data_IF_174849022533
#
_entry.id   IF_174849022533
#
_cell.length_a   1.000
_cell.length_b   1.000
_cell.length_c   1.000
_cell.angle_alpha   90.00
_cell.angle_beta   90.00
_cell.angle_gamma   90.00
#
_symmetry.space_group_name_H-M   'P 1'
#
loop_
_entity.id
_entity.type
_entity.pdbx_description
1 polymer ?
#
# COMPACT_ATOMS: atom_id res chain seq x y z
N UNK A 1 9.60 -17.21 9.72
CA UNK A 1 8.21 -16.70 9.69
C UNK A 1 7.39 -17.38 10.80
N UNK A 2 6.78 -16.93 11.42
CA UNK A 2 5.96 -17.35 12.42
C UNK A 2 4.60 -17.92 11.62
N UNK A 3 4.70 -19.42 11.70
CA UNK A 3 3.02 -19.96 11.14
C UNK A 3 1.88 -18.90 11.33
N UNK A 4 1.94 -18.06 12.46
CA UNK A 4 0.33 -17.53 12.96
C UNK A 4 0.41 -16.53 12.10
N UNK A 5 1.70 -16.02 11.19
CA UNK A 5 1.29 -14.79 9.90
C UNK A 5 0.87 -15.24 8.72
N UNK A 6 0.39 -16.51 8.46
CA UNK A 6 0.19 -17.29 7.06
C UNK A 6 -1.16 -17.45 7.44
N UNK A 7 -2.18 -16.59 8.21
CA UNK A 7 -3.63 -17.25 8.14
C UNK A 7 -3.77 -15.54 8.66
N UNK A 8 -3.34 -14.27 7.94
CA UNK A 8 -4.33 -13.21 7.96
C UNK A 8 -5.01 -13.31 6.95
N UNK A 9 -6.41 -12.60 7.13
CA UNK A 9 -7.35 -12.85 6.37
C UNK A 9 -8.01 -11.24 6.14
N UNK A 10 -8.91 -10.62 4.49
CA UNK A 10 -9.23 -9.65 4.74
C UNK A 10 -10.80 -9.51 4.56
N UNK A 11 -11.28 -8.40 5.47
CA UNK A 11 -12.57 -8.83 5.86
C UNK A 11 -13.56 -6.75 5.32
N UNK A 12 -14.47 -7.14 4.84
CA UNK A 12 -15.31 -6.12 4.70
C UNK A 12 -15.72 -5.69 5.71
N UNK A 13 -16.25 -4.38 5.85
CA UNK A 13 -16.56 -3.56 7.33
C UNK A 13 -17.27 -2.33 6.83
N UNK A 14 -18.75 -2.68 7.55
CA UNK A 14 -19.36 -1.11 6.92
C UNK A 14 -19.72 -0.03 8.59
N UNK A 15 -20.06 1.12 8.26
CA UNK A 15 -20.63 1.63 9.35
C UNK A 15 -21.25 3.03 8.45
N UNK A 16 -22.07 3.67 9.30
CA UNK A 16 -23.10 4.61 9.40
C UNK A 16 -22.69 6.13 9.52
N UNK A 17 -21.97 5.77 10.64
CA UNK A 17 -21.25 7.23 11.49
C UNK A 17 -19.96 7.00 11.55
N UNK A 18 -19.12 6.10 10.79
CA UNK A 18 -17.05 5.77 11.29
C UNK A 18 -16.67 5.85 12.30
N UNK A 19 -17.63 5.20 13.69
CA UNK A 19 -17.35 4.93 14.69
C UNK A 19 -18.01 3.51 15.40
N UNK A 20 -18.94 2.90 14.88
CA UNK A 20 -19.49 2.13 15.12
C UNK A 20 -19.59 0.98 13.84
N UNK A 21 -18.56 -0.02 13.58
CA UNK A 21 -18.35 -0.94 12.60
C UNK A 21 -18.97 -1.90 12.25
N UNK A 22 -19.61 -2.86 11.76
CA UNK A 22 -20.02 -4.09 11.73
C UNK A 22 -19.02 -4.94 10.42
N UNK A 23 -18.61 -5.67 10.79
CA UNK A 23 -17.50 -6.19 10.17
C UNK A 23 -18.24 -7.73 9.73
N UNK A 24 -18.47 -7.82 8.47
CA UNK A 24 -18.24 -9.19 7.59
C UNK A 24 -17.33 -10.79 8.31
N UNK A 25 -18.44 -11.58 8.72
CA UNK A 25 -18.09 -12.50 9.64
C UNK A 25 -17.16 -13.36 8.46
N UNK A 26 -17.80 -13.31 7.30
CA UNK A 26 -16.66 -13.95 5.89
C UNK A 26 -15.65 -12.86 5.28
N UNK A 27 -14.36 -14.09 4.89
CA UNK A 27 -13.23 -13.00 4.57
C UNK A 27 -13.75 -12.99 3.35
N UNK A 28 -13.11 -11.75 2.60
CA UNK A 28 -12.83 -11.08 1.12
C UNK A 28 -12.61 -12.59 0.48
N UNK A 29 -13.54 -12.67 -0.75
CA UNK A 29 -13.05 -13.44 -1.60
C UNK A 29 -12.90 -12.15 -2.82
N UNK A 30 -11.43 -13.15 -3.66
CA UNK A 30 -11.27 -12.09 -4.85
C UNK A 30 -11.70 -13.15 -5.79
N UNK A 31 -11.83 -12.73 -6.91
CA UNK A 31 -12.32 -13.64 -8.44
C UNK A 31 -11.40 -12.48 -9.10
N UNK A 32 -10.94 -13.20 -10.54
CA UNK A 32 -10.05 -13.07 -11.46
C UNK A 32 -10.74 -11.78 -12.09
N UNK A 33 -9.86 -10.27 -12.25
CA UNK A 33 -10.59 -9.77 -13.07
C UNK A 33 -10.57 -9.91 -14.20
N UNK A 34 -9.26 -10.57 -14.68
CA UNK A 34 -9.58 -10.50 -16.07
C UNK A 34 -9.07 -12.21 -16.24
N UNK A 35 -8.86 -12.66 -17.72
CA UNK A 35 -8.36 -14.34 -17.81
C UNK A 35 -6.85 -14.28 -17.78
N UNK A 36 -5.86 -13.08 -17.82
CA UNK A 36 -4.91 -12.92 -17.78
C UNK A 36 -4.15 -12.79 -16.67
N UNK A 37 -4.70 -12.30 -15.45
CA UNK A 37 -4.68 -12.04 -14.73
C UNK A 37 -4.07 -13.28 -13.72
N UNK A 38 -3.30 -13.63 -13.29
CA UNK A 38 -2.67 -14.88 -12.29
C UNK A 38 -3.65 -15.35 -11.43
N UNK A 39 -3.55 -16.89 -10.82
CA UNK A 39 -4.50 -17.19 -10.16
C UNK A 39 -4.94 -16.20 -8.56
N UNK A 40 -6.08 -16.16 -8.25
CA UNK A 40 -6.41 -15.63 -7.35
C UNK A 40 -5.79 -16.37 -5.84
N UNK A 41 -4.68 -15.47 -4.97
CA UNK A 41 -4.35 -15.54 -4.42
C UNK A 41 -4.69 -16.86 -2.98
N UNK A 42 -3.63 -17.94 -3.79
CA UNK A 42 -3.56 -19.33 -3.35
C UNK A 42 -3.35 -19.54 -1.71
N UNK A 43 -2.67 -18.37 -1.21
CA UNK A 43 -1.59 -18.71 -0.07
C UNK A 43 -2.80 -18.17 1.00
N UNK A 44 -3.79 -17.82 1.09
CA UNK A 44 -4.60 -16.89 2.36
C UNK A 44 -3.84 -16.24 2.95
N UNK A 45 -3.23 -14.78 2.22
CA UNK A 45 -2.32 -14.32 3.14
C UNK A 45 -2.88 -12.42 2.63
N UNK A 46 -3.54 -12.21 3.27
CA UNK A 46 -3.56 -10.82 3.15
C UNK A 46 -3.70 -9.36 4.47
N UNK A 47 -2.91 -8.87 4.31
CA UNK A 47 -2.78 -7.17 5.86
C UNK A 47 -2.26 -6.16 5.03
N UNK A 48 -2.82 -5.30 5.73
CA UNK A 48 -2.48 -3.62 5.32
C UNK A 48 -3.05 -3.21 4.02
N UNK A 49 -4.66 -3.69 3.94
CA UNK A 49 -5.32 -2.94 2.84
C UNK A 49 -5.75 -1.52 2.98
N UNK A 50 -5.63 -0.88 1.89
CA UNK A 50 -6.06 0.42 1.21
C UNK A 50 -6.95 0.66 0.66
N UNK A 51 -7.67 1.55 0.87
CA UNK A 51 -8.96 1.58 -0.81
C UNK A 51 -8.96 3.09 -0.78
N UNK A 52 -8.82 3.17 -2.08
CA UNK A 52 -9.04 5.06 -2.79
C UNK A 52 -9.75 4.53 -4.40
N UNK A 53 -10.93 5.67 -3.76
CA UNK A 53 -11.68 5.85 -5.03
C UNK A 53 -10.67 6.48 -6.25
N UNK A 54 -10.94 6.18 -7.74
CA UNK A 54 -10.28 6.36 -8.40
C UNK A 54 -10.96 6.21 -9.46
N UNK A 55 -11.74 7.51 -10.25
CA UNK A 55 -12.20 7.49 -11.49
C UNK A 55 -13.67 6.71 -11.04
N UNK A 56 -14.29 5.49 -11.14
CA UNK A 56 -15.41 4.65 -10.78
C UNK A 56 -15.69 3.83 -10.27
N UNK A 57 -14.34 3.62 -9.68
CA UNK A 57 -14.32 2.41 -8.59
C UNK A 57 -13.78 2.32 -7.37
N UNK A 58 -13.41 2.10 -6.44
CA UNK A 58 -12.72 1.80 -5.37
C UNK A 58 -11.41 0.74 -5.90
N UNK A 59 -10.57 1.31 -5.78
CA UNK A 59 -9.21 0.80 -5.95
C UNK A 59 -8.64 0.12 -4.42
N UNK A 60 -8.20 -1.26 -4.32
CA UNK A 60 -7.73 -1.90 -3.06
C UNK A 60 -6.41 -1.76 -3.38
N UNK A 61 -5.35 -1.66 -2.37
CA UNK A 61 -4.35 -2.16 -2.81
C UNK A 61 -4.13 -2.78 -1.14
N UNK A 62 -3.35 -4.35 -0.91
CA UNK A 62 -2.49 -4.82 0.26
C UNK A 62 -1.43 -5.44 0.18
N UNK A 63 -0.75 -6.33 1.18
CA UNK A 63 0.31 -6.66 1.23
C UNK A 63 -0.34 -8.32 1.18
N UNK A 64 -0.05 -8.72 -0.60
CA UNK A 64 -0.19 -10.07 -0.86
C UNK A 64 1.00 -10.62 -0.93
N UNK A 65 0.70 -12.46 -0.81
CA UNK A 65 1.88 -13.08 -0.95
C UNK A 65 2.32 -13.72 -2.24
N UNK A 66 3.27 -13.89 -2.63
CA UNK A 66 3.86 -14.38 -3.76
C UNK A 66 4.60 -15.69 -3.60
N UNK A 67 4.38 -16.43 -3.80
CA UNK A 67 5.55 -17.72 -2.88
C UNK A 67 5.94 -17.28 -1.59
N UNK A 68 5.06 -17.02 -0.76
CA UNK A 68 5.14 -16.59 0.83
C UNK A 68 6.28 -15.69 1.07
N UNK A 69 6.42 -14.67 -0.19
CA UNK A 69 7.27 -13.35 -0.13
C UNK A 69 6.23 -11.96 -0.21
N UNK A 70 6.44 -11.24 0.75
CA UNK A 70 5.65 -10.36 0.63
C UNK A 70 5.60 -9.24 -1.19
N UNK A 71 4.24 -9.01 -1.88
CA UNK A 71 4.37 -8.24 -2.52
C UNK A 71 3.06 -7.37 -2.51
N UNK A 72 2.66 -6.43 -3.50
CA UNK A 72 1.37 -5.13 -3.64
C UNK A 72 0.21 -6.10 -4.41
N UNK A 73 -0.43 -6.85 -3.69
CA UNK A 73 -1.52 -6.73 -4.51
C UNK A 73 -2.60 -5.90 -4.97
N UNK A 74 -2.98 -5.86 -5.95
CA UNK A 74 -3.83 -5.03 -6.34
C UNK A 74 -5.41 -5.80 -6.89
N UNK A 75 -6.55 -4.98 -6.81
CA UNK A 75 -7.77 -5.21 -7.06
C UNK A 75 -8.61 -4.07 -7.26
N UNK A 76 -9.61 -4.03 -7.62
CA UNK A 76 -11.02 -3.47 -7.47
C UNK A 76 -12.26 -3.95 -6.84
N UNK A 77 -13.10 -2.94 -6.05
CA UNK A 77 -14.54 -3.20 -6.20
C UNK A 77 -15.35 -2.22 -6.42
N UNK A 78 -16.47 -2.30 -7.04
CA UNK A 78 -17.81 -1.28 -7.12
C UNK A 78 -18.76 -1.13 -5.99
N UNK A 79 -18.65 -2.33 -5.14
CA UNK A 79 -19.81 -1.89 -4.11
C UNK A 79 -19.68 -3.06 -2.50
N UNK A 80 -18.48 -3.55 -2.47
CA UNK A 80 -17.49 -4.16 -1.48
C UNK A 80 -18.35 -5.49 -1.26
N UNK A 81 -19.14 -6.00 -1.99
CA UNK A 81 -19.11 -7.48 -2.33
C UNK A 81 -18.45 -8.48 -2.91
N UNK A 82 -18.52 -8.06 -4.46
CA UNK A 82 -17.42 -8.53 -4.99
C UNK A 82 -16.14 -7.72 -5.34
N UNK A 83 -15.34 -8.84 -5.18
CA UNK A 83 -13.65 -7.93 -5.15
C UNK A 83 -13.15 -8.38 -6.66
N UNK A 84 -12.24 -8.00 -7.43
CA UNK A 84 -11.32 -8.29 -8.35
C UNK A 84 -10.16 -7.75 -8.33
N UNK A 85 -9.54 -9.42 -8.30
CA UNK A 85 -8.10 -8.82 -8.47
C UNK A 85 -7.45 -9.25 -9.68
N UNK A 86 -6.46 -7.64 -9.86
CA UNK A 86 -5.26 -7.57 -10.65
C UNK A 86 -4.20 -8.51 -10.97
N UNK A 87 -3.20 -8.18 -11.58
CA UNK A 87 -2.19 -8.21 -11.55
C UNK A 87 -1.54 -7.58 -10.26
N UNK A 88 -0.47 -8.60 -9.72
CA UNK A 88 0.41 -7.90 -8.50
C UNK A 88 1.28 -6.61 -9.03
N UNK A 89 1.09 -5.46 -8.59
CA UNK A 89 2.20 -4.78 -9.04
C UNK A 89 3.73 -4.41 -9.10
N UNK A 90 3.87 -5.41 -8.33
CA UNK A 90 5.63 -5.12 -8.47
C UNK A 90 6.02 -6.84 -7.59
N UNK A 91 7.14 -6.96 -7.99
CA UNK A 91 8.09 -8.57 -7.52
C UNK A 91 8.32 -8.34 -6.57
N UNK A 92 8.16 -9.23 -5.06
CA UNK A 92 9.03 -9.48 -4.07
C UNK A 92 10.15 -9.06 -4.08
N UNK A 93 10.24 -8.35 -2.75
CA UNK A 93 9.35 -8.04 -1.67
C UNK A 93 10.05 -6.46 -1.70
N UNK A 94 8.02 -6.35 -1.60
CA UNK A 94 7.53 -4.88 -1.17
C UNK A 94 6.28 -4.60 -0.39
N UNK A 95 6.08 -3.65 -0.40
CA UNK A 95 4.99 -3.36 0.87
C UNK A 95 4.45 -1.95 0.50
N UNK A 96 3.28 -1.83 1.71
CA UNK A 96 3.30 -0.88 1.76
C UNK A 96 2.20 0.42 0.53
N UNK A 97 1.93 -0.14 -0.42
CA UNK A 97 1.36 0.36 -1.16
C UNK A 97 -0.20 1.26 -1.27
N UNK A 98 0.01 2.54 -1.70
CA UNK A 98 -0.97 3.08 -1.79
C UNK A 98 -0.88 4.09 -2.77
N UNK A 99 -2.16 3.79 -3.38
CA UNK A 99 -2.68 4.60 -4.60
C UNK A 99 -2.95 6.24 -4.27
N UNK A 100 -2.24 6.98 -5.47
CA UNK A 100 -2.93 8.24 -5.25
C UNK A 100 -4.33 8.27 -5.89
N UNK A 101 -5.20 9.67 -5.22
CA UNK A 101 -6.92 9.52 -5.47
C UNK A 101 -7.38 9.63 -6.77
N UNK A 102 -5.67 10.59 -7.78
CA UNK A 102 -6.27 10.25 -9.09
C UNK A 102 -4.71 10.71 -9.95
N UNK A 103 -4.82 10.79 -11.21
CA UNK A 103 -3.61 10.76 -11.77
C UNK A 103 -3.35 12.27 -11.79
N UNK A 104 -2.19 12.44 -11.34
CA UNK A 104 -0.94 13.24 -11.73
C UNK A 104 -0.27 13.11 -13.21
N UNK A 105 -0.11 14.19 -13.84
CA UNK A 105 0.45 14.22 -15.32
C UNK A 105 0.46 13.21 -16.13
N UNK A 106 -1.28 12.92 -16.16
CA UNK A 106 -1.78 11.65 -16.76
C UNK A 106 -1.35 10.03 -16.86
N UNK A 107 -1.08 9.87 -15.14
CA UNK A 107 -0.49 8.90 -15.17
C UNK A 107 -1.24 8.49 -13.44
N UNK A 108 -1.43 7.15 -13.28
CA UNK A 108 -1.50 6.45 -11.58
C UNK A 108 -0.59 6.36 -11.22
N UNK A 109 -0.37 6.67 -9.79
CA UNK A 109 0.77 6.75 -8.88
C UNK A 109 0.65 5.88 -7.60
N UNK A 110 1.69 5.33 -7.07
CA UNK A 110 1.40 4.45 -6.37
C UNK A 110 2.43 4.55 -5.36
N UNK A 111 2.86 4.83 -4.20
CA UNK A 111 3.93 4.59 -2.90
C UNK A 111 3.84 2.95 -2.97
N UNK A 112 5.37 2.86 -2.69
CA UNK A 112 5.37 1.69 -2.11
C UNK A 112 6.73 1.32 -1.56
N UNK A 113 7.10 0.33 -0.43
CA UNK A 113 8.23 0.05 0.10
C UNK A 113 8.85 -0.82 0.09
N UNK A 114 10.18 -1.18 -1.06
CA UNK A 114 11.36 -2.41 -1.25
C UNK A 114 11.31 -2.49 0.46
N UNK A 115 11.95 -3.63 0.09
CA UNK A 115 11.92 -4.37 1.49
C UNK A 115 12.70 -5.55 1.02
N UNK A 116 14.34 -5.50 1.94
CA UNK A 116 15.16 -7.03 1.94
C UNK A 116 15.28 -7.25 3.31
N UNK A 117 16.10 -8.59 3.62
CA UNK A 117 16.37 -9.74 4.20
C UNK A 117 17.77 -9.65 4.37
N UNK A 118 18.65 -9.13 3.29
CA UNK A 118 19.94 -9.60 2.70
C UNK A 118 21.10 -8.37 3.00
N UNK A 119 21.76 -8.10 2.40
CA UNK A 119 23.17 -7.16 2.42
C UNK A 119 22.86 -5.76 2.78
N UNK A 120 21.61 -5.53 2.09
CA UNK A 120 21.17 -4.03 1.89
C UNK A 120 19.78 -3.86 2.43
N UNK A 121 19.67 -3.56 3.73
CA UNK A 121 17.96 -3.09 4.26
C UNK A 121 17.66 -2.51 3.34
N UNK A 122 16.54 -2.45 2.63
CA UNK A 122 15.67 -0.95 2.22
C UNK A 122 15.20 -0.72 3.64
N UNK A 123 14.63 0.67 3.50
CA UNK A 123 13.98 1.65 4.19
C UNK A 123 13.06 2.58 3.95
N UNK A 124 13.24 2.42 2.35
CA UNK A 124 12.66 3.86 1.78
C UNK A 124 11.93 3.80 1.22
N UNK A 125 11.20 5.07 1.31
CA UNK A 125 9.67 4.95 0.30
C UNK A 125 9.80 5.76 -1.21
N UNK A 126 9.50 4.57 -2.09
CA UNK A 126 9.00 5.19 -3.10
C UNK A 126 7.85 5.48 -4.03
N UNK A 127 8.03 5.97 -5.24
CA UNK A 127 6.73 6.19 -6.09
C UNK A 127 7.24 5.59 -7.25
N UNK A 128 5.85 5.15 -7.73
CA UNK A 128 5.83 4.45 -8.92
C UNK A 128 4.48 4.67 -9.86
N UNK A 129 4.65 5.38 -11.15
CA UNK A 129 3.58 5.23 -12.35
C UNK A 129 3.21 4.28 -13.05
N UNK A 130 1.74 4.38 -13.24
CA UNK A 130 0.80 3.40 -14.51
C UNK A 130 0.65 4.35 -15.10
N UNK A 131 0.59 4.08 -16.22
CA UNK A 131 -0.73 4.53 -17.37
C UNK A 131 -1.89 3.59 -17.01
N UNK A 132 -1.90 2.44 -16.63
CA UNK A 132 -3.26 1.92 -16.89
C UNK A 132 -3.79 1.13 -15.62
N UNK A 133 -2.96 1.30 -14.40
CA UNK A 133 -2.97 -0.07 -13.23
C UNK A 133 -2.56 -1.07 -13.35
N UNK A 134 -1.90 -1.55 -14.59
CA UNK A 134 -1.17 -2.61 -14.76
C UNK A 134 0.09 -2.67 -14.62
N UNK A 135 1.02 -2.06 -15.27
CA UNK A 135 2.19 -1.90 -15.44
C UNK A 135 2.80 -0.90 -15.09
N UNK A 136 3.44 -1.05 -13.41
CA UNK A 136 3.89 -0.19 -12.83
C UNK A 136 5.89 -0.11 -13.41
N UNK A 137 6.04 1.46 -13.10
CA UNK A 137 7.81 1.76 -13.71
C UNK A 137 7.66 2.98 -13.06
N UNK A 138 9.16 3.73 -14.11
CA UNK A 138 9.49 4.99 -13.21
C UNK A 138 9.62 5.29 -11.80
N UNK A 139 9.82 4.43 -11.55
CA UNK A 139 10.41 4.00 -10.03
C UNK A 139 11.23 5.36 -9.58
N UNK A 140 10.76 6.34 -8.42
CA UNK A 140 11.36 7.52 -8.12
C UNK A 140 11.47 7.19 -6.29
N UNK A 141 12.55 7.55 -5.74
CA UNK A 141 12.76 7.97 -4.63
C UNK A 141 12.42 8.63 -3.83
N UNK A 142 11.17 8.63 -2.58
CA UNK A 142 10.63 9.94 -2.45
C UNK A 142 11.51 10.33 -0.74
N UNK A 143 11.33 9.74 -0.11
CA UNK A 143 12.29 9.95 1.32
C UNK A 143 12.77 8.28 1.88
N UNK A 144 13.83 8.70 2.71
CA UNK A 144 14.46 7.42 3.86
C UNK A 144 14.23 8.18 5.06
N UNK A 145 14.11 7.18 6.11
CA UNK A 145 15.00 6.84 7.58
C UNK A 145 15.57 8.00 7.35
N UNK A 146 15.86 8.99 9.03
CA UNK A 146 16.52 9.99 8.87
C UNK A 146 16.87 9.29 10.45
N UNK A 147 17.10 9.97 11.72
CA UNK A 147 17.41 9.73 13.41
C UNK A 147 16.34 9.59 14.05
N UNK A 148 16.54 8.74 14.49
CA UNK A 148 15.78 8.45 16.46
C UNK A 148 14.43 7.50 15.96
N UNK A 149 13.32 7.93 16.35
CA UNK A 149 11.81 7.30 16.04
C UNK A 149 11.99 6.33 14.49
N UNK A 150 12.40 6.92 13.64
CA UNK A 150 12.35 6.28 12.11
C UNK A 150 13.37 5.72 11.50
N UNK A 151 14.62 5.38 12.52
CA UNK A 151 16.00 5.03 12.02
C UNK A 151 15.88 3.92 11.41
N UNK A 152 15.42 2.66 11.21
CA UNK A 152 15.07 1.63 10.59
C UNK A 152 14.54 1.55 9.77
N UNK A 153 13.12 1.91 9.37
CA UNK A 153 12.75 2.09 8.48
C UNK A 153 11.64 2.79 8.02
N UNK A 154 11.08 3.63 7.37
CA UNK A 154 9.76 4.25 6.82
C UNK A 154 8.43 3.51 5.90
N UNK A 155 7.19 4.11 5.88
CA UNK A 155 6.30 3.68 5.27
C UNK A 155 5.10 4.42 4.78
N UNK A 156 4.54 4.38 3.51
CA UNK A 156 2.76 5.41 3.57
C UNK A 156 2.25 4.57 4.83
N UNK A 157 1.24 5.78 5.37
CA UNK A 157 0.00 5.18 5.89
C UNK A 157 -1.19 5.15 5.00
N UNK A 158 -2.32 6.24 5.22
CA UNK A 158 -3.46 6.08 4.53
C UNK A 158 -3.28 6.91 2.92
N UNK A 159 -4.07 6.77 2.24
CA UNK A 159 -4.20 7.09 1.07
C UNK A 159 -3.91 9.10 1.55
N UNK A 160 -2.78 9.95 0.32
CA UNK A 160 -2.54 11.31 -0.08
C UNK A 160 -3.28 12.05 0.28
N UNK A 161 -3.72 13.18 1.20
CA UNK A 161 -4.73 13.86 0.79
C UNK A 161 -4.54 15.20 -0.36
N UNK A 162 -4.83 15.58 -0.71
CA UNK A 162 -4.52 17.17 -1.61
C UNK A 162 -5.08 18.24 -1.41
N UNK A 163 -4.26 18.99 -1.69
CA UNK A 163 -4.11 20.36 -0.21
C UNK A 163 -3.78 21.58 -1.23
N UNK A 164 -4.36 22.50 -1.14
CA UNK A 164 -3.79 23.92 -1.35
C UNK A 164 -2.14 23.87 -1.48
N UNK A 165 -0.90 22.97 -0.66
CA UNK A 165 0.22 23.09 -0.10
C UNK A 165 0.59 21.87 -1.28
N UNK A 166 0.15 21.25 -1.59
CA UNK A 166 0.54 19.84 -2.28
C UNK A 166 -0.05 18.87 -1.52
N UNK A 167 0.70 17.53 -1.90
CA UNK A 167 0.31 16.39 -1.15
C UNK A 167 0.44 15.74 0.28
N UNK A 168 -0.92 16.05 0.96
CA UNK A 168 -0.42 15.84 2.74
C UNK A 168 -0.18 14.19 2.77
N UNK A 169 0.78 13.41 3.05
CA UNK A 169 0.85 12.40 3.45
C UNK A 169 0.81 12.12 4.60
N UNK A 170 0.27 11.17 5.58
CA UNK A 170 0.69 10.75 6.91
C UNK A 170 2.08 9.64 6.48
N UNK A 171 2.99 9.01 7.13
CA UNK A 171 3.79 8.00 7.10
C UNK A 171 4.16 7.64 8.83
N UNK A 172 4.55 6.17 8.62
CA UNK A 172 5.40 5.41 9.91
C UNK A 172 6.34 5.64 9.54
N UNK A 173 7.23 5.83 10.81
CA UNK A 173 8.61 5.64 11.13
C UNK A 173 8.59 4.27 12.21
N UNK A 174 9.64 3.68 12.02
CA UNK A 174 10.20 2.62 12.79
C UNK A 174 11.48 2.28 13.52
N UNK A 175 11.55 2.74 14.84
CA UNK A 175 12.32 2.15 15.48
C UNK A 175 13.02 1.07 15.76
N UNK A 176 14.14 0.29 15.88
CA UNK A 176 14.16 -0.93 16.08
C UNK A 176 15.14 -1.07 17.19
N UNK A 177 14.84 -1.99 18.48
CA UNK A 177 15.06 -1.77 19.69
C UNK A 177 15.43 -3.02 20.07
N UNK A 178 15.93 -3.27 21.22
CA UNK A 178 16.08 -4.66 21.95
C UNK A 178 14.77 -5.97 21.91
N UNK A 179 13.81 -5.09 22.38
CA UNK A 179 12.41 -5.35 22.85
C UNK A 179 11.24 -5.75 21.19
N UNK A 180 11.92 -5.18 19.67
CA UNK A 180 11.23 -5.32 19.26
C UNK A 180 11.14 -4.23 18.02
N UNK A 181 10.09 -3.78 17.24
CA UNK A 181 10.02 -2.78 16.77
C UNK A 181 9.13 -1.64 16.94
N UNK A 182 9.21 -0.30 17.37
CA UNK A 182 8.65 0.69 17.92
C UNK A 182 8.35 1.55 17.02
N UNK A 183 6.88 1.45 16.60
CA UNK A 183 6.10 2.50 15.04
C UNK A 183 5.32 3.42 15.75
N UNK A 184 6.01 4.66 15.18
CA UNK A 184 5.25 6.13 14.97
C UNK A 184 4.43 6.78 13.80
N UNK A 185 4.31 7.73 14.01
CA UNK A 185 4.06 8.57 13.04
C UNK A 185 4.13 10.04 12.98
N UNK A 186 4.18 10.35 11.32
CA UNK A 186 4.42 11.70 11.23
C UNK A 186 3.61 12.05 10.03
N UNK A 187 3.65 13.14 9.55
CA UNK A 187 3.56 14.32 8.02
C UNK A 187 4.59 14.87 7.18
N UNK A 188 3.94 14.58 5.89
CA UNK A 188 4.63 15.64 5.00
C UNK A 188 3.91 15.61 4.32
N UNK A 189 4.97 16.70 3.34
CA UNK A 189 3.61 17.44 2.38
C UNK A 189 5.14 17.49 0.91
N UNK A 190 4.33 16.94 0.08
CA UNK A 190 4.68 16.67 -1.30
C UNK A 190 4.70 17.63 -2.49
N UNK A 191 5.12 17.86 -3.14
CA UNK A 191 5.16 18.24 -4.05
C UNK A 191 4.04 17.58 -5.19
N UNK A 192 3.03 18.81 -5.41
CA UNK A 192 1.88 18.78 -6.33
C UNK A 192 1.60 18.13 -7.77
N UNK A 193 2.70 18.04 -8.46
CA UNK A 193 3.17 17.82 -9.86
C UNK A 193 3.69 16.40 -9.91
N UNK A 194 5.05 16.73 -8.82
CA UNK A 194 5.97 15.81 -8.58
C UNK A 194 6.29 15.17 -7.34
N UNK A 195 5.42 14.20 -6.91
CA UNK A 195 4.94 13.85 -5.42
C UNK A 195 6.32 12.87 -5.03
N UNK A 196 7.20 12.94 -5.85
CA UNK A 196 8.43 12.43 -5.48
C UNK A 196 9.62 13.54 -4.51
N UNK A 197 9.08 14.79 -4.79
CA UNK A 197 9.81 15.91 -4.05
C UNK A 197 9.22 16.15 -2.76
N UNK A 198 9.89 15.96 -1.70
CA UNK A 198 9.38 15.98 -0.34
C UNK A 198 9.27 18.25 -0.40
N UNK A 199 8.59 18.15 -0.06
CA UNK A 199 8.32 20.45 0.40
C UNK A 199 8.58 20.35 1.62
N UNK A 200 7.80 19.61 2.63
CA UNK A 200 7.80 19.91 3.97
C UNK A 200 8.04 18.15 4.75
N UNK A 201 8.65 18.27 6.03
CA UNK A 201 8.39 17.19 6.60
C UNK A 201 9.26 17.01 8.23
#
# INVERSE_FOLDING_TARGET
VDDKVRNMELHAGFSEDGINWKINPERIEFVQADKSTEEVNQWGYGYDPRVTWIEDRYWVTWCNAYGWKPTIGVGYTFDFKTFYQCENAFLPFNRNGVMFPRKVNDKYLMFSRPSDSGHTPFGDMYISQSPDMKYWGEHRHVMGPLKAWESKKIGAGPIPIETSEGWLCFYHGVLESCNGFVYSFSACILDIDEPWKVKYR
#
